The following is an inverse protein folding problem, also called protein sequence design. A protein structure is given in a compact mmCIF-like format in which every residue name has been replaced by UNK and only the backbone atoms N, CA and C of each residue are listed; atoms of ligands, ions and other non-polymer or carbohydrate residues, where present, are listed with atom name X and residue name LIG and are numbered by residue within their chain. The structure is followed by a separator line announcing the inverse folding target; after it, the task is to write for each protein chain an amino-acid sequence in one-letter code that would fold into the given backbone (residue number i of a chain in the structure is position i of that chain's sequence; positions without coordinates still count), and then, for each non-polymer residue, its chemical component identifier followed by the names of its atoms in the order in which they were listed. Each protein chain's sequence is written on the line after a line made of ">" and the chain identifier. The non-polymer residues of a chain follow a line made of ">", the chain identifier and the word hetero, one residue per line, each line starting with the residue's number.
data_IF_078992302214
#
_entry.id   IF_078992302214
#
_cell.length_a   1.000
_cell.length_b   1.000
_cell.length_c   1.000
_cell.angle_alpha   90.00
_cell.angle_beta   90.00
_cell.angle_gamma   90.00
#
_symmetry.space_group_name_H-M   'P 1'
#
loop_
_entity.id
_entity.type
_entity.pdbx_description
1 polymer ?
#
# COMPACT_ATOMS: atom_id res chain seq x y z
N UNK A 1 -4.65 49.81 30.26
CA UNK A 1 -5.71 49.60 30.65
C UNK A 1 -6.94 48.61 30.82
N UNK A 2 -7.24 48.10 31.26
CA UNK A 2 -7.62 46.64 31.94
C UNK A 2 -10.16 46.80 30.80
N UNK A 3 -9.53 45.74 30.73
CA UNK A 3 -10.77 45.37 30.47
C UNK A 3 -11.69 43.98 30.24
N UNK A 4 -11.57 43.38 31.54
CA UNK A 4 -11.72 41.87 31.44
C UNK A 4 -13.76 42.31 31.09
N UNK A 5 -14.06 41.09 30.20
CA UNK A 5 -15.22 40.71 30.00
C UNK A 5 -16.10 38.91 30.22
N UNK A 6 -16.33 38.80 31.32
CA UNK A 6 -16.60 37.68 31.78
C UNK A 6 -17.91 37.14 30.94
N UNK A 7 -17.78 35.78 29.79
CA UNK A 7 -19.00 35.57 29.37
C UNK A 7 -19.43 34.33 30.05
N UNK A 8 -20.14 33.94 30.87
CA UNK A 8 -21.21 32.74 31.27
C UNK A 8 -21.39 31.49 30.09
N UNK A 9 -21.17 30.62 31.20
CA UNK A 9 -21.79 29.64 30.98
C UNK A 9 -23.24 28.84 31.03
N UNK A 10 -23.36 28.48 29.57
CA UNK A 10 -24.48 27.65 29.48
C UNK A 10 -24.31 26.01 29.48
N UNK A 11 -24.88 25.60 30.40
CA UNK A 11 -25.41 24.22 30.50
C UNK A 11 -26.65 23.93 30.15
N UNK A 12 -26.81 23.31 29.02
CA UNK A 12 -28.15 22.74 28.40
C UNK A 12 -28.14 21.03 28.77
N UNK A 13 -28.49 20.94 29.45
CA UNK A 13 -28.80 19.65 29.94
C UNK A 13 -30.19 18.97 29.54
N UNK A 14 -30.16 18.49 28.17
CA UNK A 14 -31.72 17.62 27.88
C UNK A 14 -31.35 15.72 28.17
N UNK A 15 -32.35 15.85 29.03
CA UNK A 15 -33.00 14.62 29.72
C UNK A 15 -33.70 13.56 28.54
N UNK A 16 -33.01 12.70 28.07
CA UNK A 16 -34.15 11.99 27.10
C UNK A 16 -34.37 10.71 27.73
N UNK A 17 -35.72 10.85 28.26
CA UNK A 17 -36.25 9.43 29.33
C UNK A 17 -36.63 8.04 27.85
N UNK A 18 -36.26 7.24 28.48
CA UNK A 18 -36.28 5.86 27.69
C UNK A 18 -37.73 4.96 28.12
N UNK A 19 -38.75 5.23 26.92
CA UNK A 19 -39.69 4.25 27.19
C UNK A 19 -39.73 2.88 26.69
N UNK A 20 -39.43 1.98 27.55
CA UNK A 20 -39.80 0.76 27.23
C UNK A 20 -41.45 0.64 27.09
N UNK A 21 -41.41 -0.34 25.85
CA UNK A 21 -42.86 -1.05 25.72
C UNK A 21 -42.30 -2.70 25.25
N UNK A 22 -42.50 -3.41 25.88
CA UNK A 22 -42.55 -4.82 25.93
C UNK A 22 -43.82 -5.07 25.82
N UNK A 23 -43.91 -6.40 24.58
CA UNK A 23 -45.22 -7.40 24.08
C UNK A 23 -45.33 -7.56 22.96
N UNK A 24 -45.17 -8.83 23.03
CA UNK A 24 -45.51 -10.49 23.08
C UNK A 24 -46.09 -10.87 22.28
N UNK A 25 -45.10 -12.72 22.58
CA UNK A 25 -45.81 -13.40 22.31
C UNK A 25 -46.35 -14.90 20.94
N UNK A 26 -45.71 -15.35 20.28
CA UNK A 26 -46.23 -16.85 19.88
C UNK A 26 -46.76 -17.03 18.85
N UNK A 27 -46.29 -18.00 17.71
CA UNK A 27 -46.52 -19.67 18.10
C UNK A 27 -46.21 -20.18 16.77
N UNK A 28 -45.39 -21.40 17.60
CA UNK A 28 -45.25 -22.54 16.58
C UNK A 28 -45.31 -23.13 15.54
N UNK A 29 -44.94 -24.16 14.75
CA UNK A 29 -44.81 -25.20 13.86
C UNK A 29 -43.48 -25.41 13.64
N UNK A 30 -42.93 -26.19 13.94
CA UNK A 30 -42.77 -27.75 13.85
C UNK A 30 -42.36 -28.14 12.64
N UNK A 31 -40.93 -28.88 12.57
CA UNK A 31 -40.73 -30.17 12.08
C UNK A 31 -41.34 -30.45 10.80
N UNK A 32 -39.99 -30.98 10.35
CA UNK A 32 -39.49 -32.54 9.97
C UNK A 32 -38.08 -33.15 9.35
N UNK A 33 -37.30 -33.36 9.91
CA UNK A 33 -36.24 -33.68 9.20
C UNK A 33 -36.91 -35.70 8.87
N UNK A 34 -36.12 -36.30 8.01
CA UNK A 34 -35.11 -36.90 8.37
C UNK A 34 -34.14 -37.18 6.96
N UNK A 35 -33.00 -37.50 6.99
CA UNK A 35 -32.08 -38.34 7.75
C UNK A 35 -31.87 -39.48 6.26
N UNK A 36 -30.73 -39.29 5.98
CA UNK A 36 -29.65 -40.50 5.90
C UNK A 36 -29.83 -41.57 4.47
N UNK A 37 -28.32 -41.58 3.58
CA UNK A 37 -28.10 -43.04 3.79
C UNK A 37 -27.09 -42.89 2.34
N UNK A 38 -25.83 -43.24 2.73
CA UNK A 38 -25.23 -44.52 2.73
C UNK A 38 -24.41 -44.30 0.92
N UNK A 39 -23.01 -44.00 1.43
CA UNK A 39 -22.02 -45.04 0.26
C UNK A 39 -22.25 -46.21 0.26
N UNK A 40 -21.11 -46.98 -0.28
CA UNK A 40 -19.81 -46.63 -0.22
C UNK A 40 -18.71 -47.18 -1.44
N UNK A 41 -17.35 -47.31 -1.02
CA UNK A 41 -16.49 -48.41 -1.33
C UNK A 41 -16.39 -48.32 -3.42
N UNK A 42 -14.70 -48.72 -3.26
CA UNK A 42 -14.07 -49.30 -3.14
C UNK A 42 -12.57 -49.59 -4.07
N UNK A 43 -11.73 -49.18 -3.91
CA UNK A 43 -10.55 -50.45 -4.37
C UNK A 43 -9.97 -50.24 -5.83
N UNK A 44 -8.74 -49.76 -5.42
CA UNK A 44 -7.44 -50.56 -5.26
C UNK A 44 -6.67 -50.42 -6.98
N UNK A 45 -5.67 -50.14 -6.48
CA UNK A 45 -4.07 -51.07 -6.64
C UNK A 45 -3.54 -51.02 -7.68
N UNK A 46 -2.15 -50.70 -7.89
CA UNK A 46 -1.08 -51.07 -8.49
C UNK A 46 -0.83 -51.19 -9.97
N UNK A 47 0.73 -51.20 -10.10
CA UNK A 47 1.88 -51.53 -9.59
C UNK A 47 2.65 -51.13 -10.52
N UNK A 48 3.97 -50.22 -10.76
CA UNK A 48 5.11 -50.77 -10.32
C UNK A 48 6.12 -51.48 -11.73
N UNK A 49 7.25 -49.90 -11.79
CA UNK A 49 8.06 -51.24 -12.12
C UNK A 49 9.25 -50.04 -12.56
N UNK A 50 10.33 -49.68 -12.12
CA UNK A 50 11.13 -49.41 -12.24
C UNK A 50 12.44 -50.54 -13.25
N UNK A 51 13.08 -50.57 -13.72
CA UNK A 51 14.48 -50.13 -13.55
C UNK A 51 15.57 -49.41 -14.28
N UNK A 52 16.43 -48.87 -13.62
CA UNK A 52 18.07 -48.83 -13.54
C UNK A 52 18.52 -48.91 -14.91
N UNK A 53 19.69 -48.35 -15.60
CA UNK A 53 20.89 -48.38 -16.00
C UNK A 53 21.99 -47.43 -16.40
N UNK A 54 22.64 -46.91 -15.65
CA UNK A 54 24.32 -46.82 -14.92
C UNK A 54 24.67 -46.52 -16.85
N UNK A 55 25.62 -45.38 -17.59
CA UNK A 55 27.00 -45.75 -17.67
C UNK A 55 28.14 -44.45 -17.54
N UNK A 56 28.49 -44.52 -16.83
CA UNK A 56 30.17 -43.76 -16.73
C UNK A 56 30.77 -42.65 -18.09
N UNK A 57 31.43 -41.59 -17.11
CA UNK A 57 32.68 -40.80 -17.52
C UNK A 57 32.94 -40.80 -18.34
N UNK A 58 33.38 -39.51 -18.49
CA UNK A 58 34.67 -39.29 -19.15
C UNK A 58 34.80 -37.76 -19.13
N UNK A 59 35.85 -37.14 -18.10
CA UNK A 59 36.63 -35.74 -17.64
C UNK A 59 37.13 -35.33 -18.78
N UNK A 60 36.73 -34.10 -19.07
CA UNK A 60 37.90 -32.93 -19.89
C UNK A 60 37.63 -31.95 -19.04
N UNK A 61 38.73 -31.36 -18.29
CA UNK A 61 39.18 -30.06 -18.35
C UNK A 61 39.60 -28.82 -19.11
N UNK A 62 39.03 -28.17 -19.47
CA UNK A 62 39.21 -27.09 -20.28
C UNK A 62 39.53 -25.49 -19.11
N UNK A 63 40.71 -25.13 -19.28
CA UNK A 63 40.63 -24.03 -18.38
C UNK A 63 40.21 -22.81 -19.29
N UNK A 64 38.82 -22.41 -18.58
CA UNK A 64 38.07 -21.32 -18.94
C UNK A 64 38.59 -19.91 -19.02
N UNK A 65 39.14 -19.51 -19.76
CA UNK A 65 40.16 -17.69 -19.30
C UNK A 65 39.17 -17.23 -18.63
N UNK A 66 39.75 -16.54 -17.26
CA UNK A 66 39.17 -15.61 -16.95
C UNK A 66 38.92 -14.40 -17.65
N UNK A 67 37.56 -14.27 -18.30
CA UNK A 67 37.00 -13.08 -18.76
C UNK A 67 37.29 -11.91 -17.74
N UNK A 68 38.35 -10.15 -18.57
CA UNK A 68 38.12 -9.39 -17.56
C UNK A 68 36.99 -9.23 -16.55
N UNK A 69 36.87 -9.03 -15.30
CA UNK A 69 35.29 -8.32 -14.55
C UNK A 69 35.75 -6.91 -14.97
N UNK A 70 34.38 -6.61 -15.95
CA UNK A 70 34.53 -5.10 -16.32
C UNK A 70 34.15 -4.19 -14.61
N UNK A 71 34.46 -3.20 -14.57
CA UNK A 71 34.38 -2.44 -13.19
C UNK A 71 32.31 -2.35 -13.20
N UNK A 72 32.13 -3.03 -12.29
CA UNK A 72 30.95 -3.04 -11.55
C UNK A 72 31.13 -1.47 -11.44
N UNK A 73 30.16 -0.69 -12.63
CA UNK A 73 29.07 0.99 -12.74
C UNK A 73 28.71 0.34 -11.03
N UNK A 74 28.93 1.23 -10.03
CA UNK A 74 27.74 1.17 -9.04
C UNK A 74 26.50 1.36 -9.38
N UNK A 75 25.24 0.49 -9.47
CA UNK A 75 24.26 0.74 -10.02
C UNK A 75 23.75 1.26 -8.68
N UNK A 76 23.41 2.65 -8.61
CA UNK A 76 22.19 3.86 -8.01
C UNK A 76 21.39 2.41 -6.97
N UNK A 77 21.03 3.13 -6.07
CA UNK A 77 19.74 2.54 -5.35
C UNK A 77 18.66 1.94 -6.05
N UNK A 78 18.14 0.64 -6.48
CA UNK A 78 16.74 0.06 -6.76
C UNK A 78 15.83 0.63 -6.51
N UNK A 79 14.85 1.60 -7.47
CA UNK A 79 13.53 2.11 -6.40
C UNK A 79 12.42 1.36 -7.35
N UNK A 80 11.51 1.76 -6.58
CA UNK A 80 10.34 1.36 -6.53
C UNK A 80 9.09 2.43 -6.66
N UNK A 81 7.90 3.31 -7.12
CA UNK A 81 7.30 4.01 -6.85
C UNK A 81 5.69 3.47 -6.76
N UNK A 82 5.54 3.20 -5.71
CA UNK A 82 4.14 2.68 -5.61
C UNK A 82 3.14 3.51 -5.10
N UNK A 83 1.95 3.60 -5.86
CA UNK A 83 0.85 4.68 -5.69
C UNK A 83 -0.84 3.78 -5.58
N UNK A 84 -1.00 4.66 -5.21
CA UNK A 84 -2.98 4.63 -4.89
C UNK A 84 -3.48 5.71 -5.56
N UNK A 85 -4.27 5.88 -6.98
CA UNK A 85 -4.80 7.35 -7.21
C UNK A 85 -6.65 6.78 -7.65
N UNK A 86 -7.47 7.39 -6.97
CA UNK A 86 -8.61 7.38 -7.68
C UNK A 86 -9.07 8.65 -8.51
N UNK A 87 -8.64 9.88 -8.37
CA UNK A 87 -8.71 11.13 -9.32
C UNK A 87 -7.81 11.49 -10.28
N UNK A 88 -6.49 10.74 -10.55
CA UNK A 88 -5.57 10.77 -11.16
C UNK A 88 -4.40 11.26 -10.59
N UNK A 89 -4.56 12.45 -9.75
CA UNK A 89 -3.49 13.38 -9.17
C UNK A 89 -2.62 12.38 -8.70
N UNK A 90 -2.76 11.89 -7.85
CA UNK A 90 -1.45 11.04 -7.20
C UNK A 90 -1.06 10.60 -8.28
N UNK A 91 -1.70 9.49 -9.40
CA UNK A 91 -0.42 9.06 -10.47
C UNK A 91 0.25 10.03 -11.41
N UNK A 92 -0.30 11.43 -11.52
CA UNK A 92 0.35 12.29 -11.77
C UNK A 92 1.61 12.57 -11.29
N UNK A 93 1.84 12.51 -10.04
CA UNK A 93 3.26 12.74 -9.39
C UNK A 93 4.17 11.61 -9.36
N UNK A 94 3.16 10.72 -9.27
CA UNK A 94 3.90 8.85 -9.49
C UNK A 94 4.99 8.96 -10.93
N UNK A 95 3.87 9.51 -12.16
CA UNK A 95 4.19 9.01 -13.05
C UNK A 95 5.76 10.28 -13.54
N UNK A 96 5.84 11.43 -12.66
CA UNK A 96 6.61 12.61 -12.62
C UNK A 96 7.84 12.21 -12.19
N UNK A 97 7.61 11.52 -10.74
CA UNK A 97 8.89 10.48 -9.66
C UNK A 97 9.25 9.71 -10.61
N UNK A 98 8.75 8.90 -10.94
CA UNK A 98 9.31 8.02 -12.30
C UNK A 98 10.40 8.48 -13.54
N UNK A 99 9.35 9.74 -14.03
CA UNK A 99 10.39 10.56 -15.23
C UNK A 99 11.74 10.79 -14.79
N UNK A 100 11.54 11.57 -13.63
CA UNK A 100 13.23 11.99 -12.65
C UNK A 100 13.76 11.01 -12.04
N UNK A 101 13.75 9.90 -12.31
CA UNK A 101 14.32 8.61 -10.74
C UNK A 101 14.49 7.21 -11.47
N UNK A 102 13.82 7.05 -12.56
CA UNK A 102 14.15 5.74 -13.49
C UNK A 102 13.66 4.36 -12.75
N UNK A 103 13.12 4.95 -11.43
CA UNK A 103 12.16 3.48 -10.97
C UNK A 103 11.08 2.96 -11.49
N UNK A 104 11.03 1.71 -10.99
CA UNK A 104 9.95 0.69 -11.39
C UNK A 104 8.43 1.28 -10.98
N UNK A 105 7.68 1.27 -11.28
CA UNK A 105 6.24 1.34 -11.00
C UNK A 105 5.40 0.54 -10.32
N UNK A 106 4.39 0.28 -9.65
CA UNK A 106 3.55 -0.60 -9.06
C UNK A 106 2.22 0.85 -8.71
N UNK A 107 1.41 0.50 -9.39
CA UNK A 107 -0.27 1.03 -9.31
C UNK A 107 -0.73 0.15 -8.14
N UNK A 108 -1.03 0.39 -6.71
CA UNK A 108 -2.19 -0.28 -5.95
C UNK A 108 -3.64 -0.04 -6.86
N UNK A 109 -4.05 -1.16 -7.30
CA UNK A 109 -5.42 -1.13 -8.06
C UNK A 109 -6.37 -1.96 -6.94
N UNK A 110 -7.41 -1.24 -6.55
CA UNK A 110 -8.30 -2.40 -5.58
C UNK A 110 -8.80 -3.93 -6.31
N UNK A 111 -8.62 -5.20 -5.71
CA UNK A 111 -9.77 -5.78 -6.22
C UNK A 111 -10.74 -5.83 -6.41
N UNK A 112 -11.92 -5.46 -6.09
CA UNK A 112 -12.88 -4.89 -6.43
C UNK A 112 -12.85 -2.60 -6.30
N UNK A 113 -13.43 -2.79 -7.39
CA UNK A 113 -12.87 -1.38 -7.55
C UNK A 113 -13.99 -0.38 -7.05
N UNK A 114 -13.12 1.06 -6.62
CA UNK A 114 -13.62 1.47 -6.02
C UNK A 114 -14.77 2.40 -6.97
N UNK A 115 -16.04 3.28 -6.23
CA UNK A 115 -17.42 3.80 -6.99
C UNK A 115 -16.92 5.23 -8.00
N UNK A 116 -17.23 5.27 -8.79
CA UNK A 116 -16.78 6.88 -9.29
C UNK A 116 -17.93 8.03 -8.79
N UNK A 117 -18.64 7.75 -8.27
CA UNK A 117 -19.70 8.87 -7.50
C UNK A 117 -18.61 9.40 -6.54
N UNK A 118 -18.50 10.23 -6.16
CA UNK A 118 -17.57 11.11 -5.23
C UNK A 118 -18.33 11.05 -3.53
N UNK A 119 -19.38 11.19 -3.64
CA UNK A 119 -19.95 11.27 -2.23
C UNK A 119 -20.68 10.05 -1.88
N UNK A 120 -20.59 9.06 -2.68
CA UNK A 120 -20.35 7.38 -2.58
C UNK A 120 -19.18 7.06 -1.60
N UNK A 121 -18.03 7.30 -2.48
CA UNK A 121 -16.97 7.22 -1.80
C UNK A 121 -16.23 7.63 -0.42
N UNK A 122 -16.71 8.77 -0.27
CA UNK A 122 -16.50 9.30 0.91
C UNK A 122 -17.16 8.55 2.20
N UNK A 123 -18.49 7.88 1.97
CA UNK A 123 -18.62 7.34 2.65
C UNK A 123 -18.10 5.60 2.77
N UNK A 124 -18.07 4.87 2.06
CA UNK A 124 -17.07 3.63 1.95
C UNK A 124 -15.59 4.06 2.77
N UNK A 125 -15.30 5.31 2.13
CA UNK A 125 -13.47 5.84 3.27
C UNK A 125 -13.81 6.05 4.48
N UNK A 126 -14.78 6.89 5.05
CA UNK A 126 -15.12 6.19 6.30
C UNK A 126 -15.94 5.02 7.07
N UNK A 127 -16.28 4.44 6.23
CA UNK A 127 -16.42 3.08 7.35
C UNK A 127 -15.58 1.87 6.96
N UNK A 128 -14.67 2.18 5.73
CA UNK A 128 -13.35 1.30 5.70
C UNK A 128 -12.70 1.74 7.02
N UNK A 129 -12.01 3.19 6.70
CA UNK A 129 -11.30 3.93 8.45
C UNK A 129 -12.41 3.08 9.73
N UNK A 130 -13.99 3.12 9.95
CA UNK A 130 -13.76 3.00 10.98
C UNK A 130 -13.88 1.44 11.74
N UNK A 131 -14.10 0.85 10.46
CA UNK A 131 -13.54 -0.80 10.83
C UNK A 131 -12.19 -1.47 10.72
N UNK A 132 -11.14 -0.41 10.18
CA UNK A 132 -9.73 -1.07 10.44
C UNK A 132 -9.96 -1.92 9.05
N UNK A 133 -10.46 -1.82 8.23
CA UNK A 133 -10.73 -2.73 7.01
C UNK A 133 -9.32 -2.78 5.85
N UNK A 134 -8.98 -3.88 5.60
CA UNK A 134 -8.18 -4.30 4.65
C UNK A 134 -8.42 -4.30 3.16
N UNK A 135 -8.87 -3.91 2.59
CA UNK A 135 -9.28 -3.92 0.82
C UNK A 135 -8.63 -4.57 0.21
N UNK A 136 -8.74 -5.89 -0.30
CA UNK A 136 -8.37 -6.51 -1.53
C UNK A 136 -7.33 -5.93 -2.81
N UNK A 137 -5.82 -5.73 -3.02
CA UNK A 137 -5.08 -5.30 -4.03
C UNK A 137 -5.16 -6.32 -5.35
N UNK A 138 -5.39 -6.00 -6.40
CA UNK A 138 -5.02 -6.95 -7.48
C UNK A 138 -3.78 -6.57 -7.65
N UNK A 139 -3.24 -8.34 -7.87
CA UNK A 139 -1.78 -8.06 -8.48
C UNK A 139 -0.64 -7.96 -7.40
N UNK A 140 0.56 -8.23 -7.72
CA UNK A 140 1.53 -8.13 -6.09
C UNK A 140 2.76 -7.71 -6.96
N UNK A 141 3.84 -6.78 -6.27
CA UNK A 141 5.29 -6.65 -6.94
C UNK A 141 6.34 -7.82 -6.46
N UNK A 142 6.58 -8.15 -7.83
CA UNK A 142 7.78 -9.69 -7.76
C UNK A 142 8.87 -8.84 -7.13
N UNK A 143 9.37 -9.22 -6.42
CA UNK A 143 10.73 -9.33 -6.07
C UNK A 143 10.67 -8.07 -5.51
N UNK A 144 10.03 -7.32 -4.13
CA UNK A 144 10.20 -7.08 -3.37
C UNK A 144 10.67 -6.41 -2.48
N UNK A 145 11.96 -7.67 -2.52
CA UNK A 145 13.44 -7.38 -1.65
C UNK A 145 14.45 -6.84 -2.35
N UNK A 146 14.21 -6.54 -3.30
CA UNK A 146 15.69 -5.88 -4.64
C UNK A 146 15.82 -4.45 -4.50
N UNK A 147 14.05 -3.93 -3.80
CA UNK A 147 14.22 -2.51 -3.86
C UNK A 147 14.42 -1.94 -2.35
N UNK A 148 15.49 -0.69 -2.78
CA UNK A 148 16.32 0.12 -1.62
C UNK A 148 15.07 1.17 -1.16
N UNK A 149 14.53 1.64 -2.19
CA UNK A 149 14.26 2.85 -1.87
C UNK A 149 12.45 2.78 -2.52
N UNK A 150 11.30 2.93 -1.59
CA UNK A 150 10.21 3.07 -2.58
C UNK A 150 9.29 4.65 -1.69
N UNK A 151 8.80 5.12 -3.30
CA UNK A 151 8.33 6.16 -3.58
C UNK A 151 6.66 6.00 -3.20
N UNK A 152 6.11 5.80 -1.97
CA UNK A 152 4.99 5.56 -1.57
C UNK A 152 4.06 7.16 -1.49
N UNK A 153 2.77 7.18 -2.66
CA UNK A 153 2.01 7.71 -2.53
C UNK A 153 0.52 7.19 -2.67
N UNK A 154 -0.04 8.63 -2.22
CA UNK A 154 -1.99 8.62 -1.88
C UNK A 154 -2.30 9.54 -1.66
N UNK A 155 -3.74 9.61 -1.82
CA UNK A 155 -4.17 10.84 -1.61
C UNK A 155 -4.74 10.91 -0.12
N UNK A 156 -4.89 12.17 0.27
CA UNK A 156 -5.31 11.97 1.71
C UNK A 156 -7.08 12.19 1.81
N UNK A 157 -7.32 10.96 2.30
CA UNK A 157 -9.11 10.69 2.21
C UNK A 157 -9.01 10.52 4.09
N UNK A 158 -9.81 11.75 4.93
CA UNK A 158 -10.29 11.89 5.87
C UNK A 158 -9.22 12.39 7.13
N UNK A 159 -8.34 12.80 6.56
CA UNK A 159 -7.09 12.51 7.29
C UNK A 159 -6.21 11.65 7.50
N UNK A 160 -6.46 10.89 6.87
CA UNK A 160 -5.46 9.59 6.94
C UNK A 160 -5.36 8.78 5.56
N UNK A 161 -4.49 8.15 4.85
CA UNK A 161 -3.91 7.49 3.79
C UNK A 161 -5.48 5.85 3.03
N UNK A 162 -6.19 6.28 2.63
CA UNK A 162 -6.74 4.95 2.10
C UNK A 162 -6.80 3.93 2.41
N UNK A 163 -7.50 3.06 2.92
CA UNK A 163 -7.18 1.66 3.98
C UNK A 163 -6.71 0.44 2.94
N UNK A 164 -6.55 1.09 1.54
CA UNK A 164 -5.91 0.17 0.58
C UNK A 164 -4.02 -0.08 0.88
N UNK A 165 -3.95 1.27 1.47
CA UNK A 165 -2.53 1.55 1.71
C UNK A 165 -2.14 0.62 2.44
N UNK A 166 -2.85 0.49 3.83
CA UNK A 166 -2.47 -0.21 4.79
C UNK A 166 -2.63 -1.82 4.55
N UNK A 167 -3.41 -2.28 3.86
CA UNK A 167 -3.08 -3.72 3.12
C UNK A 167 -1.69 -3.72 2.39
N UNK A 168 -1.34 -3.03 1.84
CA UNK A 168 0.34 -3.24 1.32
C UNK A 168 1.17 -2.90 2.36
N UNK A 169 1.22 -1.87 3.47
CA UNK A 169 2.43 -1.90 3.79
C UNK A 169 1.99 -3.59 4.90
N UNK A 170 0.76 -3.77 5.32
CA UNK A 170 0.94 -5.55 5.65
C UNK A 170 1.61 -6.75 5.41
N UNK A 171 1.40 -6.24 3.73
CA UNK A 171 1.85 -7.42 2.87
C UNK A 171 3.23 -7.60 2.49
N UNK A 172 4.27 -6.16 3.07
CA UNK A 172 5.38 -6.28 2.18
C UNK A 172 6.54 -5.60 3.65
N UNK A 173 7.61 -6.74 3.37
CA UNK A 173 8.56 -6.75 4.78
C UNK A 173 9.51 -4.80 3.87
N UNK A 174 9.63 -4.30 4.76
CA UNK A 174 10.04 -2.66 4.52
C UNK A 174 11.42 -2.70 5.50
N UNK A 175 11.72 -3.70 6.09
CA UNK A 175 13.09 -3.66 6.88
C UNK A 175 14.09 -3.24 6.25
N UNK A 176 14.85 -2.40 6.83
CA UNK A 176 16.04 -1.74 5.73
C UNK A 176 15.72 -0.74 4.54
N UNK A 177 14.58 -0.83 4.44
CA UNK A 177 14.16 0.25 2.87
C UNK A 177 14.46 1.65 3.54
N UNK A 178 14.15 2.35 2.52
CA UNK A 178 14.10 3.89 2.75
C UNK A 178 12.65 4.40 1.96
N UNK A 179 11.15 4.42 2.79
CA UNK A 179 10.37 5.12 2.28
C UNK A 179 10.32 6.80 2.07
N UNK A 180 10.21 6.78 1.11
CA UNK A 180 9.93 8.14 0.44
C UNK A 180 8.49 8.70 0.19
N UNK A 181 7.04 9.36 1.18
CA UNK A 181 5.79 9.26 1.21
C UNK A 181 5.72 10.61 0.23
N UNK A 182 4.67 10.49 -0.28
CA UNK A 182 4.22 11.36 -1.52
C UNK A 182 2.58 11.57 -0.75
N UNK A 183 1.83 12.58 -1.06
CA UNK A 183 0.23 12.82 -0.79
C UNK A 183 -0.13 14.44 -1.25
N UNK A 184 -1.01 13.79 -2.28
CA UNK A 184 -2.16 14.52 -2.93
C UNK A 184 -3.40 14.85 -1.87
N UNK A 185 -3.83 16.39 -1.55
CA UNK A 185 -4.44 16.58 -0.94
C UNK A 185 -5.39 17.97 -1.39
N UNK A 186 -6.44 17.89 -0.53
CA UNK A 186 -7.49 19.33 -1.02
C UNK A 186 -6.65 20.72 -0.14
N UNK A 187 -5.78 19.86 0.81
CA UNK A 187 -4.99 21.22 1.59
C UNK A 187 -4.68 20.46 2.94
N UNK A 188 -4.95 18.91 3.21
CA UNK A 188 -5.21 18.86 4.62
C UNK A 188 -3.35 17.98 4.74
N UNK A 189 -2.84 18.27 3.93
CA UNK A 189 -1.16 17.68 3.62
C UNK A 189 -1.39 15.85 3.62
N UNK A 190 -0.40 15.77 4.47
CA UNK A 190 -0.44 14.89 5.54
C UNK A 190 -0.86 14.01 6.49
N UNK A 191 -1.67 15.00 7.13
CA UNK A 191 -2.34 14.96 8.39
C UNK A 191 -1.67 14.08 9.15
N UNK A 192 -2.10 13.09 9.63
CA UNK A 192 -1.09 11.96 10.75
C UNK A 192 0.08 11.10 9.97
N UNK A 193 -0.14 10.87 8.80
CA UNK A 193 0.20 9.86 8.09
C UNK A 193 1.76 9.06 8.33
N UNK A 194 2.08 10.23 8.20
CA UNK A 194 3.90 10.04 7.78
C UNK A 194 4.33 9.34 9.87
N UNK A 195 3.63 9.90 10.72
CA UNK A 195 3.83 9.02 12.06
C UNK A 195 2.90 8.03 12.04
N UNK A 196 2.03 7.46 11.11
CA UNK A 196 0.99 5.95 11.21
C UNK A 196 2.21 5.37 10.19
N UNK A 197 2.88 5.54 8.83
CA UNK A 197 3.83 4.45 8.37
C UNK A 197 5.10 4.55 9.23
N UNK A 198 5.77 5.27 9.45
CA UNK A 198 6.80 4.98 10.97
C UNK A 198 6.78 3.99 11.97
N UNK A 199 5.23 4.16 12.49
CA UNK A 199 4.80 2.98 13.76
C UNK A 199 4.50 1.49 12.55
N UNK A 200 4.34 1.43 11.70
CA UNK A 200 3.64 0.63 10.85
C UNK A 200 5.11 -0.05 10.51
N UNK A 201 6.31 0.59 9.93
CA UNK A 201 7.18 0.39 9.33
C UNK A 201 7.89 0.80 10.29
N UNK A 202 8.68 -0.07 11.89
CA UNK A 202 9.90 0.89 12.32
C UNK A 202 11.04 0.48 12.06
N UNK A 203 11.01 -0.21 11.32
CA UNK A 203 12.42 -1.00 10.89
C UNK A 203 13.06 -0.35 9.38
N UNK A 204 12.12 0.32 8.57
CA UNK A 204 12.24 1.26 7.65
C UNK A 204 12.70 2.63 8.34
N UNK A 205 13.63 3.20 6.84
CA UNK A 205 14.14 4.75 7.25
C UNK A 205 12.75 5.51 6.62
N UNK A 206 11.97 6.26 7.27
CA UNK A 206 10.91 7.53 6.46
C UNK A 206 11.43 8.54 6.29
N UNK A 207 11.44 9.25 4.58
CA UNK A 207 12.05 10.55 4.81
C UNK A 207 11.46 12.11 5.00
N UNK A 208 11.72 12.84 4.31
CA UNK A 208 10.58 13.76 4.67
C UNK A 208 10.18 13.74 3.19
N UNK A 209 8.32 13.92 3.30
CA UNK A 209 7.34 13.78 2.04
C UNK A 209 7.22 14.97 1.37
N UNK A 210 6.45 14.59 0.19
CA UNK A 210 6.27 15.74 -0.37
C UNK A 210 4.22 15.96 -0.57
N UNK A 211 4.33 17.02 -0.60
CA UNK A 211 2.46 16.99 -0.45
C UNK A 211 1.98 18.07 -1.38
N UNK A 212 0.93 17.96 -2.19
CA UNK A 212 0.55 18.49 -3.07
C UNK A 212 -0.60 18.85 -3.09
N UNK A 213 -1.36 20.01 -3.35
CA UNK A 213 -2.86 20.10 -3.90
C UNK A 213 -2.68 19.40 -5.52
N UNK A 214 -3.90 19.97 -5.95
CA UNK A 214 -4.54 19.12 -6.89
C UNK A 214 -3.66 19.89 -8.23
N UNK A 215 -3.75 21.50 -7.96
CA UNK A 215 -2.96 22.83 -8.80
C UNK A 215 -1.51 21.94 -8.99
N UNK A 216 -1.11 21.62 -7.94
CA UNK A 216 0.38 21.45 -8.17
C UNK A 216 0.49 20.04 -8.48
N UNK A 217 -0.02 19.54 -8.24
CA UNK A 217 -0.30 18.05 -8.67
C UNK A 217 -0.62 17.42 -10.39
N UNK A 218 -0.91 18.59 -11.07
CA UNK A 218 -1.01 19.14 -12.32
C UNK A 218 0.16 19.06 -13.62
N UNK A 219 0.90 19.58 -12.62
CA UNK A 219 2.60 20.17 -13.10
C UNK A 219 3.15 19.69 -11.74
N UNK A 220 3.58 18.77 -11.18
CA UNK A 220 4.49 18.54 -10.37
C UNK A 220 6.50 18.56 -10.82
N UNK A 221 6.43 18.67 -11.61
CA UNK A 221 7.86 18.72 -12.35
C UNK A 221 8.72 19.35 -11.17
N UNK A 222 8.51 20.57 -11.36
CA UNK A 222 9.77 21.42 -10.45
C UNK A 222 9.48 21.10 -8.76
N UNK A 223 8.56 21.02 -8.30
CA UNK A 223 8.07 20.45 -6.62
C UNK A 223 8.57 18.61 -6.75
N UNK A 224 8.60 17.90 -7.30
CA UNK A 224 9.27 16.61 -7.54
C UNK A 224 11.11 16.84 -7.41
N UNK A 225 11.24 17.33 -8.27
CA UNK A 225 12.61 17.83 -8.98
C UNK A 225 13.56 18.31 -7.27
N UNK A 226 12.79 19.42 -6.43
CA UNK A 226 12.92 20.05 -5.12
C UNK A 226 12.88 19.21 -4.30
N UNK A 227 12.18 18.60 -3.84
CA UNK A 227 11.81 17.41 -2.95
C UNK A 227 13.22 16.46 -3.29
N UNK A 228 13.33 15.95 -4.61
CA UNK A 228 14.23 14.57 -4.53
C UNK A 228 15.57 15.05 -3.85
N UNK A 229 15.67 16.21 -4.97
CA UNK A 229 16.99 16.40 -3.98
C UNK A 229 17.36 17.45 -2.63
N UNK A 230 16.05 17.49 -2.11
CA UNK A 230 16.06 17.60 -0.66
C UNK A 230 16.55 16.49 -0.11
N UNK A 231 15.49 15.18 -0.14
CA UNK A 231 15.90 13.79 0.49
C UNK A 231 17.19 13.02 -0.11
N UNK A 232 17.65 13.56 -0.76
CA UNK A 232 19.14 13.03 -1.34
C UNK A 232 18.72 11.75 -2.64
N UNK A 233 18.03 11.71 -2.98
CA UNK A 233 17.27 10.48 -4.01
C UNK A 233 17.44 10.98 -5.44
N UNK A 234 17.94 12.94 -5.24
CA UNK A 234 18.00 13.00 -7.20
C UNK A 234 18.78 12.12 -7.61
N UNK A 235 18.69 11.46 -8.99
CA UNK A 235 19.65 11.36 -9.93
C UNK A 235 21.03 12.46 -9.71
N UNK A 236 22.08 11.88 -9.81
CA UNK A 236 23.66 12.03 -9.33
C UNK A 236 23.45 12.37 -11.58
N UNK A 237 23.34 13.45 -11.81
CA UNK A 237 23.73 13.89 -12.83
C UNK A 237 25.09 13.35 -13.58
N UNK A 238 25.13 12.44 -14.07
CA UNK A 238 26.54 12.04 -14.72
C UNK A 238 27.29 13.70 -14.81
N UNK A 239 28.79 13.41 -14.06
CA UNK A 239 29.86 14.41 -13.98
C UNK A 239 30.50 14.02 -15.21
N UNK A 240 29.55 14.42 -16.76
CA UNK A 240 30.64 15.23 -17.87
C UNK A 240 31.43 15.77 -17.68
N UNK A 241 32.85 15.20 -17.05
CA UNK A 241 33.94 15.98 -17.15
C UNK A 241 34.59 16.27 -18.69
N UNK A 242 34.48 17.46 -19.10
CA UNK A 242 34.98 17.66 -19.85
C UNK A 242 37.03 17.80 -20.37
#
# INVERSE_FOLDING_TARGET
>A
HIAMKKILSLIWTLTMVFTLAACGNSDSGESTSPKASSGPESSAASEESTPSSESTASTESTPQAEEPSQPETEAGPTSLVVYFSWSGNTESVANEIQAQTGADMFEIVPAEPYTDDYDTLLDIAQDEQANDARPAIAGTVDHFEQYDVVYLGYPNWWGDMPMILYTFLDEYDFSGKTIAPFVTSGGSGFSGTIGTIERMEPNAAVTEGLSLGSSEAADPGSDVAQWLSGIGLAESEGSENS
#
